data_IF_265159963945
#
_entry.id   IF_265159963945
#
_cell.length_a   1.000
_cell.length_b   1.000
_cell.length_c   1.000
_cell.angle_alpha   90.00
_cell.angle_beta   90.00
_cell.angle_gamma   90.00
#
_symmetry.space_group_name_H-M   'P 1'
#
loop_
_entity.id
_entity.type
_entity.pdbx_description
1 polymer ?
#
# COMPACT_ATOMS: atom_id res chain seq x y z
N UNK A 1 -19.94 8.97 -1.28
CA UNK A 1 -19.89 8.91 -0.27
C UNK A 1 -21.33 8.93 0.67
N UNK A 2 -21.55 8.06 1.00
CA UNK A 2 -22.64 8.44 2.49
C UNK A 2 -22.23 9.31 3.47
N UNK A 3 -23.36 10.09 4.07
CA UNK A 3 -23.05 11.08 5.43
C UNK A 3 -22.57 10.04 6.40
N UNK A 4 -22.97 8.73 6.76
CA UNK A 4 -22.41 7.77 7.62
C UNK A 4 -20.65 7.69 7.50
N UNK A 5 -20.41 7.52 6.18
CA UNK A 5 -18.81 7.16 6.13
C UNK A 5 -18.11 8.32 5.66
N UNK A 6 -18.60 9.49 5.67
CA UNK A 6 -17.88 10.75 5.54
C UNK A 6 -16.80 10.56 6.88
N UNK A 7 -16.00 11.05 6.59
CA UNK A 7 -14.35 10.73 7.35
C UNK A 7 -14.16 12.51 8.48
N UNK A 8 -15.19 13.26 7.76
CA UNK A 8 -15.22 14.65 8.05
C UNK A 8 -16.34 14.32 9.26
N UNK A 9 -17.20 14.06 9.38
CA UNK A 9 -17.99 13.71 10.54
C UNK A 9 -17.63 12.81 11.59
N UNK A 10 -16.25 11.93 11.53
CA UNK A 10 -15.99 10.77 12.13
C UNK A 10 -15.13 11.36 13.24
N UNK A 11 -15.25 10.53 14.49
CA UNK A 11 -14.77 10.78 15.58
C UNK A 11 -13.38 9.99 15.43
N UNK A 12 -11.99 10.60 16.05
CA UNK A 12 -10.94 9.70 15.59
C UNK A 12 -11.14 8.21 16.67
N UNK A 13 -11.82 8.23 17.84
CA UNK A 13 -12.20 7.47 18.39
C UNK A 13 -12.80 6.15 17.68
N UNK A 14 -14.14 6.80 17.11
CA UNK A 14 -14.47 5.65 16.17
C UNK A 14 -14.76 5.17 14.73
N UNK A 15 -13.32 6.01 14.10
CA UNK A 15 -12.50 5.45 13.45
C UNK A 15 -11.73 4.15 13.54
N UNK A 16 -10.97 4.80 14.92
CA UNK A 16 -9.72 3.51 15.24
C UNK A 16 -10.95 1.88 15.93
N UNK A 17 -11.80 2.23 16.74
CA UNK A 17 -12.97 0.96 16.94
C UNK A 17 -13.54 0.60 15.46
N UNK A 18 -13.77 0.80 14.71
CA UNK A 18 -14.35 0.43 13.36
C UNK A 18 -13.41 -0.48 12.79
N UNK A 19 -12.24 0.08 12.74
CA UNK A 19 -10.76 -0.47 12.14
C UNK A 19 -10.42 -1.91 13.21
N UNK A 20 -10.42 -1.39 13.99
CA UNK A 20 -9.77 -2.82 14.74
C UNK A 20 -10.94 -4.10 14.95
N UNK A 21 -12.22 -3.72 14.74
CA UNK A 21 -13.78 -4.19 14.58
C UNK A 21 -13.26 -4.94 13.11
N UNK A 22 -13.47 -4.64 11.98
CA UNK A 22 -13.12 -5.12 10.97
C UNK A 22 -11.86 -5.91 10.86
N UNK A 23 -10.59 -5.65 11.28
CA UNK A 23 -9.54 -6.40 11.93
C UNK A 23 -9.47 -7.87 13.02
N UNK A 24 -10.63 -7.54 13.72
CA UNK A 24 -11.10 -8.96 14.15
C UNK A 24 -11.77 -9.99 13.06
N UNK A 25 -12.82 -9.06 12.15
CA UNK A 25 -13.45 -10.18 11.38
C UNK A 25 -12.95 -10.42 10.17
N UNK A 26 -12.30 -9.96 9.95
CA UNK A 26 -10.93 -10.26 9.13
C UNK A 26 -9.91 -11.69 9.28
N UNK A 27 -9.69 -11.38 10.67
CA UNK A 27 -9.06 -12.49 11.09
C UNK A 27 -9.82 -13.99 11.59
N UNK A 28 -11.39 -13.32 11.93
CA UNK A 28 -12.00 -14.72 11.66
C UNK A 28 -12.62 -15.35 10.54
N UNK A 29 -12.22 -14.53 9.64
CA UNK A 29 -12.44 -15.29 8.09
C UNK A 29 -11.39 -15.84 7.44
N UNK A 30 -9.65 -15.57 7.48
CA UNK A 30 -8.63 -15.98 7.01
C UNK A 30 -8.13 -16.55 8.08
N UNK A 31 -7.85 -16.12 9.31
CA UNK A 31 -7.08 -16.40 10.51
C UNK A 31 -5.83 -15.92 10.52
N UNK A 32 -5.42 -14.91 9.94
CA UNK A 32 -4.31 -13.50 10.05
C UNK A 32 -4.50 -12.74 10.72
N UNK A 33 -3.57 -12.70 11.45
CA UNK A 33 -3.07 -11.63 12.71
C UNK A 33 -2.11 -10.66 12.31
N UNK A 34 -1.70 -10.42 11.17
CA UNK A 34 -0.69 -8.96 10.37
C UNK A 34 -1.43 -8.94 9.27
N UNK A 35 -1.81 -7.90 9.28
CA UNK A 35 -2.09 -6.54 8.16
C UNK A 35 -1.48 -5.18 7.99
N UNK A 36 -1.26 -5.00 6.65
CA UNK A 36 -1.09 -3.33 6.42
C UNK A 36 -2.72 -2.64 6.07
N UNK A 37 -2.06 -1.45 7.05
CA UNK A 37 -3.59 -0.33 6.46
C UNK A 37 -3.25 0.08 4.84
N UNK A 38 -4.26 1.15 4.65
CA UNK A 38 -4.30 1.77 3.05
C UNK A 38 -5.14 3.21 3.86
N UNK A 39 -4.48 3.61 3.79
CA UNK A 39 -5.61 5.19 3.62
C UNK A 39 -6.22 5.30 3.05
N UNK A 40 -7.82 5.76 3.19
CA UNK A 40 -8.96 6.01 2.53
C UNK A 40 -8.55 7.27 1.36
N UNK A 41 -8.85 6.98 0.50
CA UNK A 41 -8.52 8.51 -0.28
C UNK A 41 -7.08 9.35 -0.04
N UNK A 42 -5.82 8.39 0.44
CA UNK A 42 -5.14 9.11 1.21
C UNK A 42 -5.42 10.22 2.29
N UNK A 43 -6.61 9.67 3.09
CA UNK A 43 -6.97 10.97 4.35
C UNK A 43 -5.71 10.53 5.39
N UNK A 44 -5.49 10.27 5.57
CA UNK A 44 -4.60 10.89 6.81
C UNK A 44 -5.15 11.00 8.75
N UNK A 45 -6.09 12.23 8.38
CA UNK A 45 -6.48 13.36 9.51
C UNK A 45 -8.06 13.08 9.57
N UNK A 46 -8.67 13.42 11.23
CA UNK A 46 -10.07 13.41 11.37
C UNK A 46 -10.00 14.35 12.29
N UNK A 47 -10.93 15.40 12.05
CA UNK A 47 -10.59 17.06 12.67
C UNK A 47 -9.13 17.03 13.16
N UNK A 48 -8.26 16.95 11.95
CA UNK A 48 -7.08 17.78 11.93
C UNK A 48 -6.22 16.81 13.41
N UNK A 49 -6.26 14.97 13.56
CA UNK A 49 -6.07 14.61 14.21
C UNK A 49 -5.26 13.68 12.97
N UNK A 50 -4.04 12.74 13.46
CA UNK A 50 -3.41 11.95 12.87
C UNK A 50 -4.07 10.58 13.41
N UNK A 51 -4.66 10.03 12.66
CA UNK A 51 -5.35 8.96 13.47
C UNK A 51 -4.50 7.70 13.47
N UNK A 52 -3.53 7.45 12.63
CA UNK A 52 -2.91 6.36 12.31
C UNK A 52 -1.99 6.12 13.69
N UNK A 53 -1.75 7.38 14.22
CA UNK A 53 -1.15 7.21 15.33
C UNK A 53 -1.59 5.73 16.40
N UNK A 54 -3.15 6.06 16.67
CA UNK A 54 -3.65 5.36 17.76
C UNK A 54 -3.47 3.93 17.03
N UNK A 55 -3.55 3.07 15.66
CA UNK A 55 -2.90 2.40 15.02
C UNK A 55 -1.60 1.50 14.36
N UNK A 56 -0.51 2.63 14.99
CA UNK A 56 0.90 1.95 14.79
C UNK A 56 0.72 0.83 15.48
N UNK A 57 -0.02 -0.04 16.41
CA UNK A 57 0.42 -1.22 17.07
C UNK A 57 -0.30 -2.22 16.38
N UNK A 58 -1.54 -1.51 15.30
CA UNK A 58 -2.16 -2.58 15.30
C UNK A 58 -2.19 -3.30 13.71
N UNK A 59 -1.12 -2.34 12.71
CA UNK A 59 -0.79 -2.98 11.63
C UNK A 59 1.06 -3.14 11.23
N UNK A 60 1.13 -3.78 10.22
CA UNK A 60 2.56 -3.61 10.50
C UNK A 60 3.22 -2.68 9.89
N UNK A 61 2.49 -2.00 8.62
CA UNK A 61 2.95 -1.03 7.56
C UNK A 61 1.33 -0.25 7.70
N UNK A 62 1.29 1.05 6.78
CA UNK A 62 0.46 1.76 6.21
C UNK A 62 0.71 2.08 4.95
N UNK A 63 -0.06 2.05 3.65
CA UNK A 63 -0.01 2.49 2.46
C UNK A 63 -0.23 3.95 1.98
N UNK A 64 0.28 4.89 1.61
CA UNK A 64 -0.19 6.55 0.92
C UNK A 64 -0.31 6.00 -0.06
N UNK A 65 -0.36 7.44 -0.49
CA UNK A 65 -0.88 7.51 -1.99
C UNK A 65 -0.18 8.56 -2.56
N UNK A 66 1.63 8.48 -1.90
CA UNK A 66 2.23 9.76 -2.98
C UNK A 66 3.19 8.82 -3.54
N UNK A 67 3.44 9.13 -4.47
CA UNK A 67 4.15 8.75 -5.60
C UNK A 67 6.00 8.50 -5.08
N UNK A 68 6.75 7.76 -5.34
CA UNK A 68 7.80 7.42 -4.96
C UNK A 68 8.43 6.33 -4.83
N UNK A 69 9.66 6.35 -5.10
CA UNK A 69 10.93 5.08 -5.33
C UNK A 69 11.93 5.31 -3.81
N UNK A 70 11.83 4.41 -2.80
CA UNK A 70 12.64 4.67 -1.56
C UNK A 70 13.56 3.59 -1.22
N UNK A 71 14.40 3.82 -0.65
CA UNK A 71 15.45 2.67 -0.40
C UNK A 71 14.89 1.82 0.85
N UNK A 72 15.13 0.75 1.28
CA UNK A 72 14.55 0.16 2.59
C UNK A 72 14.85 1.22 3.58
N UNK A 73 15.57 1.48 3.80
CA UNK A 73 16.39 2.76 4.70
C UNK A 73 15.49 3.91 4.95
N UNK A 74 15.09 4.54 3.74
CA UNK A 74 14.11 5.66 3.72
C UNK A 74 12.54 5.59 3.64
N UNK A 75 12.03 3.93 3.75
CA UNK A 75 11.04 3.41 3.58
C UNK A 75 10.33 3.94 5.06
N UNK A 76 8.91 4.85 5.31
CA UNK A 76 8.05 5.03 6.46
C UNK A 76 6.52 4.05 6.66
N UNK A 77 7.55 2.99 7.10
CA UNK A 77 6.24 2.21 7.33
C UNK A 77 4.97 2.75 7.46
N UNK A 78 4.60 3.95 8.22
CA UNK A 78 3.01 4.83 8.20
C UNK A 78 2.66 5.38 7.45
N UNK A 79 3.76 5.36 6.46
CA UNK A 79 2.77 5.97 5.13
C UNK A 79 4.16 5.37 3.53
N UNK A 80 3.60 4.60 3.49
CA UNK A 80 4.53 3.90 2.42
C UNK A 80 4.10 4.25 1.19
N UNK A 81 4.90 5.23 -0.05
CA UNK A 81 4.56 5.45 -1.08
C UNK A 81 4.03 4.72 -2.29
N UNK A 82 3.28 4.95 -2.77
CA UNK A 82 3.07 4.18 -4.52
C UNK A 82 2.63 4.89 -5.41
N UNK A 83 2.35 4.17 -6.20
CA UNK A 83 1.76 4.95 -7.84
C UNK A 83 0.69 4.70 -7.95
N UNK A 84 -0.14 5.19 -7.90
CA UNK A 84 -1.61 4.69 -7.94
C UNK A 84 -1.62 4.91 -9.91
N UNK A 85 -1.87 3.93 -10.08
CA UNK A 85 -2.25 3.45 -12.23
C UNK A 85 -3.49 3.72 -12.38
N UNK A 86 -4.31 4.55 -13.27
CA UNK A 86 -5.04 5.02 -13.66
C UNK A 86 -4.98 5.42 -15.36
N UNK A 87 -5.29 4.25 -15.89
CA UNK A 87 -5.19 4.38 -17.15
C UNK A 87 -3.90 4.60 -18.10
N UNK A 88 -2.70 4.48 -17.01
CA UNK A 88 -1.19 4.28 -17.52
C UNK A 88 -1.23 2.88 -18.47
N UNK A 89 0.04 3.31 -19.47
CA UNK A 89 -0.33 1.82 -20.25
C UNK A 89 0.56 0.91 -19.32
N UNK A 90 1.14 0.09 -20.07
CA UNK A 90 1.98 -0.93 -19.86
C UNK A 90 3.61 -0.45 -19.87
N UNK A 91 3.64 0.39 -20.63
CA UNK A 91 5.83 0.77 -21.09
C UNK A 91 5.81 1.84 -19.53
N UNK A 92 4.31 2.83 -19.41
CA UNK A 92 4.58 3.72 -18.13
C UNK A 92 4.97 2.79 -17.14
N UNK A 93 4.07 1.74 -16.48
CA UNK A 93 4.63 0.91 -15.21
C UNK A 93 6.11 0.10 -15.65
N UNK A 94 6.61 -0.38 -16.69
CA UNK A 94 7.63 -0.80 -16.85
C UNK A 94 9.10 -0.32 -16.50
N UNK A 95 8.52 1.31 -17.43
CA UNK A 95 9.72 2.04 -16.70
C UNK A 95 9.75 2.48 -15.43
N UNK A 96 8.72 2.54 -14.44
CA UNK A 96 8.77 2.34 -12.79
C UNK A 96 9.59 1.27 -12.46
N UNK A 97 9.35 0.48 -13.22
CA UNK A 97 9.94 -0.91 -12.98
C UNK A 97 11.42 -1.13 -12.75
N UNK A 98 11.57 -0.60 -13.99
CA UNK A 98 13.43 -0.29 -14.03
C UNK A 98 14.09 0.76 -14.09
N UNK A 99 13.18 1.89 -13.51
CA UNK A 99 13.83 2.78 -12.34
C UNK A 99 13.86 1.87 -10.85
N UNK A 100 12.86 1.44 -10.62
CA UNK A 100 13.40 0.56 -9.37
C UNK A 100 14.22 -0.40 -9.13
N UNK A 101 14.41 -0.95 -10.09
CA UNK A 101 15.58 -1.83 -10.31
C UNK A 101 16.98 -1.25 -10.43
N UNK A 102 16.94 0.07 -11.35
CA UNK A 102 18.42 0.74 -11.18
C UNK A 102 18.77 1.63 -9.74
N UNK A 103 18.02 1.52 -9.01
CA UNK A 103 18.10 2.51 -7.81
C UNK A 103 18.05 1.90 -6.73
N UNK A 104 17.41 0.24 -6.74
CA UNK A 104 17.39 -0.68 -5.69
C UNK A 104 16.11 -0.21 -4.31
N UNK A 105 15.40 0.21 -5.15
CA UNK A 105 13.96 0.72 -4.41
C UNK A 105 12.88 0.03 -4.04
N UNK A 106 12.32 0.04 -2.99
CA UNK A 106 10.62 -0.54 -2.96
C UNK A 106 10.00 0.52 -4.03
N UNK A 107 9.36 -0.37 -5.19
CA UNK A 107 8.03 -0.09 -6.02
C UNK A 107 6.75 -0.59 -5.40
N UNK A 108 5.65 0.32 -4.91
CA UNK A 108 3.80 -0.30 -4.70
C UNK A 108 3.47 0.49 -6.01
N UNK A 109 2.59 -0.53 -7.04
CA UNK A 109 1.71 0.01 -7.37
C UNK A 109 0.18 0.01 -6.46
N UNK A 110 -0.55 1.04 -7.13
CA UNK A 110 -1.80 0.91 -6.25
C UNK A 110 -2.85 1.10 -7.47
N UNK A 111 -3.56 -0.25 -7.70
CA UNK A 111 -4.69 -0.38 -8.94
C UNK A 111 -5.90 -0.39 -8.14
N UNK A 112 -6.93 0.25 -8.54
CA UNK A 112 -8.38 0.20 -8.27
C UNK A 112 -9.08 -0.98 -9.04
N UNK A 113 -9.32 -0.99 -10.55
CA UNK A 113 -9.28 -1.87 -11.29
C UNK A 113 -8.48 -2.13 -12.02
N UNK A 114 -8.93 -3.66 -12.90
CA UNK A 114 -7.47 -3.82 -13.66
C UNK A 114 -8.82 -4.70 -14.64
N UNK A 115 -9.13 -4.40 -16.07
CA UNK A 115 -9.98 -4.56 -16.73
C UNK A 115 -11.07 -4.49 -16.80
N UNK A 116 -11.56 -3.62 -16.14
CA UNK A 116 -12.62 -3.18 -15.62
C UNK A 116 -13.19 -3.19 -14.54
N UNK A 117 -14.46 -2.63 -14.28
CA UNK A 117 -14.96 -3.24 -12.60
C UNK A 117 -14.78 -1.50 -12.03
N UNK A 118 -14.34 -0.48 -12.28
CA UNK A 118 -13.83 0.86 -11.45
C UNK A 118 -13.40 1.71 -12.34
N UNK A 119 -14.11 3.07 -12.56
CA UNK A 119 -13.40 4.11 -13.23
C UNK A 119 -12.02 4.33 -12.96
N UNK A 120 -11.39 4.45 -12.09
CA UNK A 120 -10.22 4.25 -11.64
C UNK A 120 -9.49 2.82 -12.53
N UNK A 121 -8.73 2.82 -13.08
CA UNK A 121 -8.80 1.21 -13.84
C UNK A 121 -7.46 1.14 -14.88
N UNK A 122 -6.94 0.29 -14.79
CA UNK A 122 -5.69 0.25 -15.95
C UNK A 122 -6.51 -1.30 -17.02
N UNK A 123 -5.88 -1.01 -18.71
CA UNK A 123 -6.03 -1.76 -19.41
C UNK A 123 -5.69 -3.08 -18.85
N UNK A 124 -6.60 -4.25 -19.05
CA UNK A 124 -6.06 -5.85 -18.93
C UNK A 124 -5.20 -6.25 -19.96
N UNK A 125 -4.52 -5.70 -21.03
CA UNK A 125 -2.98 -5.72 -21.99
C UNK A 125 -1.98 -5.63 -21.23
N UNK A 126 -2.28 -3.93 -20.84
CA UNK A 126 -1.70 -2.75 -20.31
C UNK A 126 -0.88 -3.85 -19.03
N UNK A 127 -2.06 -4.13 -17.92
CA UNK A 127 -1.78 -5.08 -17.11
C UNK A 127 -1.07 -6.07 -16.99
N UNK A 128 -1.42 -6.93 -18.19
CA UNK A 128 -0.52 -7.74 -18.12
C UNK A 128 0.70 -8.05 -19.18
N UNK A 129 1.33 -6.89 -19.77
CA UNK A 129 2.83 -6.33 -19.95
C UNK A 129 3.15 -6.56 -18.88
N UNK A 130 3.08 -5.47 -17.96
CA UNK A 130 3.67 -5.55 -16.72
C UNK A 130 4.07 -6.64 -15.55
N UNK A 131 3.20 -7.40 -16.33
CA UNK A 131 3.02 -9.12 -15.45
C UNK A 131 4.21 -10.02 -15.96
N UNK A 132 4.32 -9.67 -17.38
CA UNK A 132 5.28 -10.74 -18.19
C UNK A 132 6.44 -10.40 -17.98
N UNK A 133 6.61 -8.89 -17.71
CA UNK A 133 8.19 -8.49 -17.37
C UNK A 133 8.61 -8.58 -16.44
N UNK A 134 7.41 -8.59 -15.08
CA UNK A 134 7.83 -9.13 -13.78
C UNK A 134 8.33 -10.59 -13.57
N UNK A 135 7.83 -11.32 -14.12
CA UNK A 135 7.73 -12.74 -13.98
C UNK A 135 9.04 -13.13 -14.99
N UNK A 136 9.43 -12.86 -15.97
CA UNK A 136 10.87 -12.69 -16.57
C UNK A 136 11.98 -12.15 -15.97
N UNK A 137 12.07 -11.62 -15.00
CA UNK A 137 12.30 -11.19 -13.90
C UNK A 137 12.34 -11.53 -12.53
N UNK A 138 11.77 -12.56 -12.10
CA UNK A 138 11.61 -13.04 -10.91
C UNK A 138 12.72 -13.40 -10.11
N UNK A 139 14.05 -13.86 -11.09
CA UNK A 139 15.30 -13.86 -10.15
C UNK A 139 15.87 -12.45 -9.53
N UNK A 140 15.59 -11.74 -10.20
CA UNK A 140 16.11 -10.10 -10.28
C UNK A 140 15.21 -9.56 -8.74
N UNK A 141 14.35 -9.93 -9.26
CA UNK A 141 12.70 -8.78 -8.48
C UNK A 141 12.08 -9.27 -7.71
N UNK A 142 12.19 -9.16 -6.34
CA UNK A 142 11.54 -9.84 -5.12
C UNK A 142 9.92 -9.35 -4.88
N UNK A 143 9.21 -10.12 -5.49
CA UNK A 143 7.76 -10.24 -5.36
C UNK A 143 7.29 -10.57 -4.50
N UNK A 144 6.22 -10.06 -3.56
CA UNK A 144 5.66 -10.24 -2.35
C UNK A 144 3.99 -9.04 -1.86
N UNK A 145 3.26 -9.91 -0.89
CA UNK A 145 2.49 -8.98 -0.58
C UNK A 145 3.19 -7.84 0.44
N UNK A 146 2.47 -6.76 0.61
CA UNK A 146 3.17 -5.50 1.25
C UNK A 146 3.29 -5.73 2.66
N UNK A 147 2.63 -6.67 3.24
CA UNK A 147 2.87 -7.16 4.71
C UNK A 147 4.20 -7.70 4.86
N UNK A 148 4.49 -8.71 3.29
CA UNK A 148 5.98 -9.68 4.35
C UNK A 148 7.03 -8.37 3.54
N UNK A 149 6.86 -7.56 2.54
CA UNK A 149 7.72 -6.67 2.27
C UNK A 149 8.27 -5.84 3.83
N UNK A 150 6.89 -5.25 4.27
CA UNK A 150 7.10 -4.22 5.32
C UNK A 150 7.92 -5.17 6.51
N UNK A 151 7.55 -6.06 6.77
CA UNK A 151 7.61 -7.24 7.84
C UNK A 151 9.78 -6.68 7.38
N UNK A 152 10.24 -7.61 5.97
CA UNK A 152 11.63 -7.17 5.79
C UNK A 152 12.30 -6.17 5.81
N UNK A 153 11.94 -4.93 5.83
CA UNK A 153 12.15 -3.74 5.84
C UNK A 153 12.48 -3.44 7.13
N UNK A 154 11.24 -3.43 8.29
CA UNK A 154 11.04 -3.53 9.57
C UNK A 154 12.37 -3.95 10.18
N UNK A 155 12.91 -5.30 9.79
CA UNK A 155 13.84 -6.01 10.26
C UNK A 155 15.33 -5.74 9.98
N UNK A 156 15.19 -4.69 8.68
CA UNK A 156 16.62 -4.65 8.30
C UNK A 156 17.16 -3.37 8.56
N UNK A 157 15.90 -2.25 8.88
CA UNK A 157 15.93 -1.13 9.88
C UNK A 157 16.46 -1.27 10.82
N UNK A 158 15.54 -2.41 11.85
CA UNK A 158 16.51 -2.27 13.31
C UNK A 158 17.50 -2.91 13.30
N UNK A 159 18.10 -3.72 12.07
CA UNK A 159 19.36 -3.73 12.06
C UNK A 159 20.44 -2.67 12.39
N UNK A 160 19.84 -1.86 11.13
CA UNK A 160 20.63 -0.88 11.20
C UNK A 160 20.80 0.38 12.09
N UNK A 161 20.30 0.19 13.33
CA UNK A 161 20.01 0.95 14.28
C UNK A 161 20.57 0.43 15.58
N UNK A 162 21.58 -0.44 15.24
CA UNK A 162 22.43 -0.94 16.29
C UNK A 162 24.21 -1.09 15.58
#
# INVERSE_FOLDING_TARGET
MTPDNDLSKYTVSRAVAEIRATNTLLQAIDGKTRRTFAYPCGDRQIGGVYFYEQLKNDFVAARGVTGGLQTAAQVKLDDVNCYAINGQNGQYMLDLVKQAQQSHTLLVFLFHGVGGGHSLNVDLGAHRQLLRYLKAHEKEIYIAPMVEVAEKIRAAQGTASK
#
